data_IF_723480554252
#
_entry.id   IF_723480554252
#
_cell.length_a   1.000
_cell.length_b   1.000
_cell.length_c   1.000
_cell.angle_alpha   90.00
_cell.angle_beta   90.00
_cell.angle_gamma   90.00
#
_symmetry.space_group_name_H-M   'P 1'
#
loop_
_entity.id
_entity.type
_entity.pdbx_description
1 polymer ?
#
# COMPACT_ATOMS: atom_id res chain seq x y z
N UNK A 1 -15.52 -16.31 4.57
CA UNK A 1 -15.05 -15.75 5.40
C UNK A 1 -16.06 -15.19 6.55
N UNK A 2 -15.97 -15.57 8.18
CA UNK A 2 -17.04 -15.30 9.46
C UNK A 2 -16.59 -13.77 9.49
N UNK A 3 -17.65 -12.86 9.71
CA UNK A 3 -17.25 -11.02 10.27
C UNK A 3 -17.25 -11.75 11.56
N UNK A 4 -16.57 -11.05 12.10
CA UNK A 4 -16.18 -10.92 13.62
C UNK A 4 -16.69 -9.36 14.31
N UNK A 5 -17.81 -8.98 15.30
CA UNK A 5 -17.78 -8.05 16.00
C UNK A 5 -16.86 -7.63 16.78
N UNK A 6 -16.60 -6.22 16.32
CA UNK A 6 -15.33 -5.41 17.50
C UNK A 6 -15.97 -4.55 17.97
N UNK A 7 -15.36 -3.55 18.80
CA UNK A 7 -15.69 -2.34 19.30
C UNK A 7 -14.02 -1.74 19.24
N UNK A 8 -14.69 -0.30 18.93
CA UNK A 8 -13.54 0.54 18.58
C UNK A 8 -13.90 2.20 18.87
N UNK A 9 -12.63 2.15 19.76
CA UNK A 9 -13.00 3.87 20.18
C UNK A 9 -12.33 5.06 19.07
N UNK A 10 -12.76 6.23 18.67
CA UNK A 10 -12.80 7.16 17.70
C UNK A 10 -12.75 8.27 18.30
N UNK A 11 -12.24 9.71 17.58
CA UNK A 11 -12.16 10.58 18.15
C UNK A 11 -14.35 10.59 17.61
N UNK A 12 -14.71 11.88 18.60
CA UNK A 12 -16.41 12.51 18.20
C UNK A 12 -16.32 12.82 16.77
N UNK A 13 -15.07 13.76 16.77
CA UNK A 13 -15.68 14.73 15.74
C UNK A 13 -15.48 14.29 14.25
N UNK A 14 -14.40 13.19 14.39
CA UNK A 14 -13.93 12.56 13.64
C UNK A 14 -15.17 11.55 13.42
N UNK A 15 -16.06 10.63 14.16
CA UNK A 15 -16.95 9.66 13.41
C UNK A 15 -18.19 10.70 13.31
N UNK A 16 -18.90 11.93 13.37
CA UNK A 16 -19.53 12.58 13.25
C UNK A 16 -19.29 13.12 12.17
N UNK A 17 -18.04 13.31 11.39
CA UNK A 17 -17.64 13.35 10.21
C UNK A 17 -17.49 12.48 9.22
N UNK A 18 -17.25 11.37 9.54
CA UNK A 18 -17.76 9.55 9.13
C UNK A 18 -18.65 9.33 8.67
N UNK A 19 -19.93 9.79 9.70
CA UNK A 19 -20.80 9.95 9.61
C UNK A 19 -21.90 9.99 8.69
N UNK A 20 -21.33 11.95 8.25
CA UNK A 20 -21.88 12.73 7.37
C UNK A 20 -21.67 11.84 5.50
N UNK A 21 -20.55 11.28 5.98
CA UNK A 21 -20.41 10.56 4.52
C UNK A 21 -21.90 10.13 3.77
N UNK A 22 -22.14 10.33 2.44
CA UNK A 22 -23.05 9.76 1.74
C UNK A 22 -22.35 8.34 1.88
N UNK A 23 -21.89 7.61 1.46
CA UNK A 23 -21.44 6.01 1.21
C UNK A 23 -21.58 5.27 3.08
N UNK A 24 -21.24 6.43 4.09
CA UNK A 24 -21.55 6.02 5.21
C UNK A 24 -22.85 5.15 5.40
N UNK A 25 -24.07 6.68 4.80
CA UNK A 25 -25.21 6.46 5.16
C UNK A 25 -25.95 5.58 4.54
N UNK A 26 -25.41 5.41 2.89
CA UNK A 26 -26.01 3.98 1.96
C UNK A 26 -25.34 2.74 2.41
N UNK A 27 -24.06 2.66 2.69
CA UNK A 27 -23.52 1.30 2.77
C UNK A 27 -23.44 0.89 4.41
N UNK A 28 -23.55 1.66 5.49
CA UNK A 28 -23.08 1.68 7.03
C UNK A 28 -21.52 1.79 7.60
N UNK A 29 -21.47 2.48 8.46
CA UNK A 29 -19.96 2.55 8.94
C UNK A 29 -19.40 1.19 9.09
N UNK A 30 -19.92 0.28 9.33
CA UNK A 30 -18.71 -1.52 9.35
C UNK A 30 -18.62 -1.37 7.63
N UNK A 31 -18.81 -1.34 6.46
CA UNK A 31 -19.20 -1.77 5.23
C UNK A 31 -17.49 -0.70 4.58
N UNK A 32 -18.22 0.30 5.00
CA UNK A 32 -16.83 1.60 4.92
C UNK A 32 -15.77 1.19 5.67
N UNK A 33 -15.60 0.61 7.25
CA UNK A 33 -14.48 0.67 7.79
C UNK A 33 -13.77 -0.60 6.64
N UNK A 34 -14.37 -1.77 7.00
CA UNK A 34 -13.50 -2.24 5.99
C UNK A 34 -12.77 -2.64 4.94
N UNK A 35 -13.48 -1.54 3.81
CA UNK A 35 -12.73 -1.25 2.84
C UNK A 35 -11.77 -0.37 3.38
N UNK A 36 -11.67 0.96 3.97
CA UNK A 36 -10.39 1.45 4.55
C UNK A 36 -9.40 0.80 5.04
N UNK A 37 -9.85 0.05 6.04
CA UNK A 37 -8.69 -1.00 6.10
C UNK A 37 -8.40 -2.10 5.59
N UNK A 38 -8.74 -2.12 4.45
CA UNK A 38 -8.25 -2.71 3.39
C UNK A 38 -7.12 -1.88 2.14
N UNK A 39 -7.57 -1.19 2.51
CA UNK A 39 -6.81 0.07 1.65
C UNK A 39 -5.64 0.31 2.38
N UNK A 40 -6.08 1.17 3.27
CA UNK A 40 -4.57 1.21 4.69
C UNK A 40 -3.72 0.04 4.16
N UNK A 41 -4.21 -1.47 4.33
CA UNK A 41 -3.53 -2.17 4.96
C UNK A 41 -2.68 -2.41 3.33
N UNK A 42 -3.10 -2.79 2.19
CA UNK A 42 -2.45 -2.19 0.50
C UNK A 42 -1.49 -1.43 0.37
N UNK A 43 -1.63 0.14 1.20
CA UNK A 43 -0.66 1.02 1.10
C UNK A 43 0.24 0.58 1.83
N UNK A 44 0.54 0.04 3.13
CA UNK A 44 1.27 -0.13 3.85
C UNK A 44 2.49 -0.81 3.29
N UNK A 45 1.48 -2.53 2.54
CA UNK A 45 2.16 -2.92 1.39
C UNK A 45 2.77 -2.54 0.57
N UNK A 46 2.50 -1.58 -0.47
CA UNK A 46 3.45 -1.13 -1.36
C UNK A 46 4.34 -0.37 -0.65
N UNK A 47 4.49 0.29 0.97
CA UNK A 47 5.42 1.30 1.11
C UNK A 47 6.53 0.21 1.53
N UNK A 48 6.21 -1.14 2.06
CA UNK A 48 6.77 -2.00 2.37
C UNK A 48 7.61 -2.99 1.61
N UNK A 49 7.14 -3.07 0.03
CA UNK A 49 7.73 -3.55 -0.95
C UNK A 49 8.98 -2.20 -1.48
N UNK A 50 8.28 -1.02 -1.99
CA UNK A 50 9.54 -0.42 -2.43
C UNK A 50 10.45 0.26 -0.96
N UNK A 51 10.16 0.39 0.06
CA UNK A 51 11.41 -0.17 1.32
C UNK A 51 12.54 -1.36 1.14
N UNK A 52 11.99 -2.46 0.79
CA UNK A 52 12.99 -3.31 0.17
C UNK A 52 13.70 -3.53 -1.04
N UNK A 53 12.76 -2.83 -2.26
CA UNK A 53 13.68 -2.57 -3.29
C UNK A 53 14.85 -1.00 -3.33
N UNK A 54 14.35 -0.28 -2.17
CA UNK A 54 15.43 0.67 -1.83
C UNK A 54 16.40 0.15 -1.24
N UNK A 55 16.12 -1.11 -0.41
CA UNK A 55 17.53 -1.78 0.05
C UNK A 55 18.10 -2.75 -0.50
N UNK A 56 17.67 -3.40 -1.45
CA UNK A 56 18.23 -4.09 -1.93
C UNK A 56 19.23 -3.67 -3.37
N UNK A 57 18.05 -2.71 -4.01
CA UNK A 57 18.92 -1.84 -5.57
C UNK A 57 19.78 -0.64 -4.82
N UNK A 58 19.44 -0.09 -3.51
CA UNK A 58 20.21 1.04 -3.03
C UNK A 58 21.81 0.49 -2.21
N UNK A 59 21.63 -0.88 -2.27
CA UNK A 59 22.92 -1.46 -1.70
C UNK A 59 23.94 -2.36 -2.61
N UNK A 60 23.86 -2.34 -3.92
CA UNK A 60 24.38 -2.65 -5.25
C UNK A 60 25.17 -1.53 -5.06
N UNK A 61 26.49 -1.34 -4.69
CA UNK A 61 27.58 -0.72 -5.54
C UNK A 61 28.19 -1.85 -6.44
N UNK A 62 27.96 -1.36 -7.55
CA UNK A 62 28.06 -1.95 -9.14
C UNK A 62 27.04 -3.11 -9.16
N UNK A 63 26.83 -4.10 -10.50
CA UNK A 63 26.54 -5.07 -10.52
C UNK A 63 27.70 -5.90 -10.30
N UNK A 64 27.99 -7.05 -9.17
CA UNK A 64 28.40 -7.57 -9.57
C UNK A 64 29.28 -8.40 -10.75
N UNK A 65 30.99 -8.79 -10.33
CA UNK A 65 31.82 -9.14 -11.60
C UNK A 65 30.37 -10.31 -12.91
N UNK A 66 30.04 -11.03 -12.05
CA UNK A 66 29.02 -11.60 -12.59
C UNK A 66 28.31 -11.02 -14.29
N UNK A 67 27.76 -10.10 -13.77
CA UNK A 67 26.91 -9.04 -15.01
C UNK A 67 28.00 -7.91 -15.81
N UNK A 68 29.04 -7.87 -15.52
CA UNK A 68 30.47 -7.41 -16.57
C UNK A 68 29.45 -7.47 -17.88
N UNK A 69 29.15 -6.71 -18.77
CA UNK A 69 28.90 -6.62 -20.13
C UNK A 69 27.49 -6.83 -20.41
N UNK A 70 26.47 -7.13 -19.51
CA UNK A 70 25.26 -6.62 -19.65
C UNK A 70 24.62 -5.00 -19.62
N UNK A 71 25.94 -4.16 -19.60
CA UNK A 71 25.51 -2.69 -19.54
C UNK A 71 25.46 -2.33 -21.12
N UNK A 72 26.14 -3.11 -22.04
CA UNK A 72 25.55 -2.98 -23.60
C UNK A 72 24.40 -3.39 -24.37
N UNK A 73 23.78 -4.26 -23.40
CA UNK A 73 22.70 -5.02 -23.91
C UNK A 73 21.15 -4.29 -23.21
N UNK A 74 21.30 -3.06 -22.71
CA UNK A 74 20.18 -2.52 -22.39
C UNK A 74 19.97 -1.45 -23.50
N UNK A 75 20.65 -1.66 -24.76
CA UNK A 75 20.26 -0.37 -25.93
C UNK A 75 19.32 -0.99 -26.69
N UNK A 76 17.91 -1.62 -26.09
CA UNK A 76 16.93 -1.47 -26.82
C UNK A 76 15.43 -0.49 -26.97
N UNK A 77 15.96 0.55 -26.76
CA UNK A 77 15.38 1.59 -27.04
C UNK A 77 15.98 2.87 -27.69
N UNK A 78 16.03 2.51 -29.07
CA UNK A 78 16.81 3.12 -30.23
C UNK A 78 15.79 2.65 -31.61
N UNK A 79 14.71 2.71 -31.45
CA UNK A 79 13.83 3.04 -32.84
C UNK A 79 12.58 3.51 -32.29
#
# INVERSE_FOLDING_TARGET
MAMKTIQITMDEELLARFDKAEEVRQLGRSAVLRRATGEYLARQRRVEIARQSRKAYGAHAALGDEFKGWEDEAAWMNE
#
